data_IF_657556842052
#
_entry.id   IF_657556842052
#
_cell.length_a   1.000
_cell.length_b   1.000
_cell.length_c   1.000
_cell.angle_alpha   90.00
_cell.angle_beta   90.00
_cell.angle_gamma   90.00
#
_symmetry.space_group_name_H-M   'P 1'
#
loop_
_entity.id
_entity.type
_entity.pdbx_description
1 polymer ?
#
# COMPACT_ATOMS: atom_id res chain seq x y z
N UNK A 1 -7.87 -16.63 -10.77
CA UNK A 1 -7.78 -15.99 -11.83
C UNK A 1 -6.89 -14.84 -11.62
N UNK A 2 -6.48 -14.18 -10.32
CA UNK A 2 -5.31 -13.66 -10.08
C UNK A 2 -4.48 -14.71 -8.80
N UNK A 3 -4.31 -14.17 -7.60
CA UNK A 3 -3.17 -14.99 -6.98
C UNK A 3 -3.28 -16.16 -6.48
N UNK A 4 -4.56 -16.65 -6.69
CA UNK A 4 -5.71 -17.80 -6.25
C UNK A 4 -5.58 -18.36 -4.58
N UNK A 5 -5.14 -17.56 -3.82
CA UNK A 5 -5.12 -17.67 -2.23
C UNK A 5 -6.72 -18.60 -1.60
N UNK A 6 -6.19 -19.47 -0.96
CA UNK A 6 -7.32 -20.47 -0.52
C UNK A 6 -7.65 -19.67 0.95
N UNK A 7 -6.84 -18.77 1.78
CA UNK A 7 -6.57 -18.09 2.86
C UNK A 7 -6.16 -16.76 2.68
N UNK A 8 -7.34 -16.02 3.51
CA UNK A 8 -6.87 -14.63 4.07
C UNK A 8 -7.55 -14.08 5.52
N UNK A 9 -6.67 -13.68 6.38
CA UNK A 9 -6.71 -13.28 7.61
C UNK A 9 -7.25 -14.47 8.62
N UNK A 10 -6.44 -15.25 8.06
CA UNK A 10 -6.75 -16.87 9.04
C UNK A 10 -8.05 -17.82 8.93
N UNK A 11 -8.81 -17.16 7.57
CA UNK A 11 -10.09 -17.41 7.17
C UNK A 11 -10.29 -17.91 5.77
N UNK A 12 -11.03 -18.73 5.11
CA UNK A 12 -11.45 -19.17 3.69
C UNK A 12 -11.29 -17.39 3.21
N UNK A 13 -11.02 -17.42 2.18
CA UNK A 13 -11.63 -16.44 1.02
C UNK A 13 -12.76 -16.24 0.94
N UNK A 14 -13.20 -15.58 0.15
CA UNK A 14 -14.70 -14.84 0.19
C UNK A 14 -15.16 -16.08 -1.46
N UNK A 15 -14.25 -16.41 -1.97
CA UNK A 15 -14.39 -17.42 -3.37
C UNK A 15 -14.68 -19.04 -2.93
N UNK A 16 -13.81 -19.43 -1.89
CA UNK A 16 -13.69 -20.49 -1.68
C UNK A 16 -15.00 -20.99 -0.07
N UNK A 17 -15.01 -19.70 0.28
CA UNK A 17 -16.29 -19.71 1.04
C UNK A 17 -17.48 -19.95 0.31
N UNK A 18 -18.05 -19.45 -1.02
CA UNK A 18 -18.91 -18.94 -1.16
C UNK A 18 -19.32 -19.45 -2.66
N UNK A 19 -18.23 -18.85 -3.72
CA UNK A 19 -18.07 -18.94 -4.92
C UNK A 19 -17.61 -17.57 -5.20
N UNK A 20 -16.69 -18.06 -6.76
CA UNK A 20 -16.19 -16.90 -7.62
C UNK A 20 -17.30 -15.67 -7.92
N UNK A 21 -18.29 -15.94 -8.01
CA UNK A 21 -19.33 -14.69 -8.49
C UNK A 21 -19.31 -14.16 -7.93
N UNK A 22 -20.04 -14.71 -6.18
CA UNK A 22 -20.09 -13.69 -5.24
C UNK A 22 -18.69 -13.34 -5.25
N UNK A 23 -17.84 -13.20 -4.98
CA UNK A 23 -16.35 -12.99 -4.49
C UNK A 23 -16.03 -11.29 -5.75
N UNK A 24 -16.27 -11.52 -7.05
CA UNK A 24 -16.61 -10.60 -8.31
C UNK A 24 -17.47 -9.60 -7.74
N UNK A 25 -19.06 -10.38 -7.61
CA UNK A 25 -19.77 -9.04 -7.08
C UNK A 25 -19.69 -8.15 -5.67
N UNK A 26 -18.95 -8.79 -4.54
CA UNK A 26 -18.95 -8.35 -3.28
C UNK A 26 -17.63 -6.91 -3.67
N UNK A 27 -16.70 -7.64 -4.54
CA UNK A 27 -15.89 -6.56 -4.70
C UNK A 27 -16.12 -5.12 -5.05
N UNK A 28 -16.76 -5.28 -6.09
CA UNK A 28 -17.39 -4.38 -7.07
C UNK A 28 -18.28 -3.73 -6.41
N UNK A 29 -19.22 -3.81 -5.09
CA UNK A 29 -20.23 -3.25 -4.52
C UNK A 29 -19.50 -2.71 -3.38
N UNK A 30 -18.32 -3.13 -2.60
CA UNK A 30 -17.58 -2.82 -2.07
C UNK A 30 -16.37 -1.23 -2.30
N UNK A 31 -16.40 -1.66 -3.44
CA UNK A 31 -15.62 -0.33 -4.28
C UNK A 31 -16.41 0.90 -4.20
N UNK A 32 -17.54 0.91 -4.75
CA UNK A 32 -18.63 1.84 -5.00
C UNK A 32 -19.06 2.10 -3.83
N UNK A 33 -19.46 1.47 -2.69
CA UNK A 33 -19.89 1.80 -1.48
C UNK A 33 -18.77 2.97 -0.81
N UNK A 34 -17.24 2.41 -1.22
CA UNK A 34 -16.42 3.32 -0.46
C UNK A 34 -16.80 4.99 -0.70
N UNK A 35 -16.94 5.22 -2.26
CA UNK A 35 -17.43 6.98 -2.88
C UNK A 35 -18.95 6.78 -1.96
N UNK A 36 -20.20 5.97 -1.65
CA UNK A 36 -21.31 6.55 -1.74
C UNK A 36 -21.10 7.00 0.00
N UNK A 37 -20.18 6.23 0.88
CA UNK A 37 -19.98 6.60 2.34
C UNK A 37 -18.97 7.97 2.51
N UNK A 38 -18.04 8.10 1.53
CA UNK A 38 -18.00 9.92 1.52
C UNK A 38 -18.80 10.75 1.11
N UNK A 39 -19.73 10.74 0.08
CA UNK A 39 -20.88 11.64 0.08
C UNK A 39 -22.14 11.53 1.30
N UNK A 40 -21.98 10.66 1.63
CA UNK A 40 -22.84 10.03 2.68
C UNK A 40 -22.63 10.80 4.16
N UNK A 41 -20.80 10.85 4.09
CA UNK A 41 -20.55 11.80 5.28
C UNK A 41 -19.62 12.77 5.61
N UNK A 42 -20.33 13.38 4.64
CA UNK A 42 -19.40 14.47 4.33
C UNK A 42 -20.41 15.52 4.05
N UNK A 43 -20.58 16.36 4.52
CA UNK A 43 -21.61 17.85 4.60
C UNK A 43 -21.42 18.51 3.75
N UNK A 44 -19.94 18.97 3.55
CA UNK A 44 -19.63 19.79 2.39
C UNK A 44 -19.55 19.64 1.44
N UNK A 45 -20.38 19.75 0.32
CA UNK A 45 -19.82 19.24 -1.03
C UNK A 45 -18.88 19.27 -2.03
N UNK A 46 -17.86 20.25 -1.33
CA UNK A 46 -16.81 20.84 -2.09
C UNK A 46 -15.22 20.29 -1.61
N UNK A 47 -15.53 19.90 -0.27
CA UNK A 47 -14.97 18.52 0.54
C UNK A 47 -14.94 17.31 -0.10
N UNK A 48 -16.63 16.97 -0.05
CA UNK A 48 -16.60 15.54 -0.80
C UNK A 48 -16.00 15.35 -2.20
N UNK A 49 -16.51 16.31 -2.85
CA UNK A 49 -15.68 16.49 -3.96
C UNK A 49 -14.45 16.40 -4.01
N UNK A 50 -13.80 16.71 -3.60
CA UNK A 50 -12.03 16.22 -3.66
C UNK A 50 -12.11 14.99 -2.94
N UNK A 51 -12.73 14.60 -1.73
CA UNK A 51 -12.06 13.06 -1.39
C UNK A 51 -12.40 12.41 -2.21
N UNK A 52 -13.58 12.36 -2.64
CA UNK A 52 -13.47 11.72 -3.92
C UNK A 52 -13.03 11.48 -4.91
N UNK A 53 -12.57 12.66 -5.38
CA UNK A 53 -11.91 12.64 -6.92
C UNK A 53 -10.42 12.26 -5.99
N UNK A 54 -9.67 12.10 -4.62
CA UNK A 54 -8.22 11.82 -3.86
C UNK A 54 -8.73 9.89 -4.06
N UNK A 55 -9.75 9.62 -3.98
CA UNK A 55 -9.64 8.10 -3.63
C UNK A 55 -9.53 7.51 -5.14
N UNK A 56 -10.94 8.47 -6.15
CA UNK A 56 -10.69 7.88 -7.73
C UNK A 56 -9.46 7.82 -8.00
N UNK A 57 -8.34 8.65 -8.17
CA UNK A 57 -7.38 8.81 -8.30
C UNK A 57 -6.19 7.66 -7.91
N UNK A 58 -5.98 7.46 -6.48
CA UNK A 58 -5.43 6.33 -6.10
C UNK A 58 -5.97 5.11 -6.06
N UNK A 59 -7.55 4.94 -6.41
CA UNK A 59 -8.41 3.67 -6.93
C UNK A 59 -7.57 2.96 -8.50
N UNK A 60 -7.59 4.07 -9.16
CA UNK A 60 -7.10 3.70 -10.76
C UNK A 60 -5.61 3.55 -10.33
N UNK A 61 -4.86 4.37 -9.85
CA UNK A 61 -3.55 3.88 -9.50
C UNK A 61 -3.15 2.77 -8.97
N UNK A 62 -4.12 2.08 -7.56
CA UNK A 62 -3.96 0.46 -7.44
C UNK A 62 -3.94 0.01 -8.02
N UNK A 63 -5.24 0.05 -9.06
CA UNK A 63 -5.82 -0.66 -10.54
C UNK A 63 -4.49 -1.13 -11.27
N UNK A 64 -3.43 -0.18 -11.56
CA UNK A 64 -2.84 0.08 -12.70
C UNK A 64 -1.26 -0.78 -11.83
N UNK A 65 -0.94 -0.63 -10.24
CA UNK A 65 0.23 -1.29 -10.14
C UNK A 65 -0.42 -2.84 -9.75
N UNK A 66 -1.66 -3.65 -9.72
CA UNK A 66 -2.58 -4.92 -9.95
C UNK A 66 -1.80 -5.23 -10.99
N UNK A 67 -1.95 -4.20 -12.56
CA UNK A 67 -1.98 -4.85 -13.61
C UNK A 67 -0.39 -5.08 -14.00
N UNK A 68 0.46 -4.00 -13.37
CA UNK A 68 2.02 -4.17 -13.84
C UNK A 68 2.47 -5.58 -12.92
N UNK A 69 1.61 -6.25 -11.40
CA UNK A 69 2.27 -6.86 -10.75
C UNK A 69 1.54 -8.48 -11.62
N UNK A 70 0.72 -8.01 -12.69
CA UNK A 70 -0.09 -9.40 -12.61
C UNK A 70 0.25 -9.60 -14.65
N UNK A 71 0.19 -8.67 -15.15
CA UNK A 71 0.46 -8.25 -16.17
C UNK A 71 2.08 -7.53 -16.51
N UNK A 72 3.09 -8.01 -16.90
CA UNK A 72 4.31 -7.26 -16.76
C UNK A 72 4.22 -6.55 -18.15
N UNK A 73 3.48 -5.27 -17.87
CA UNK A 73 3.27 -4.13 -18.97
C UNK A 73 3.63 -2.62 -18.68
N UNK A 74 5.30 -3.35 -18.72
CA UNK A 74 5.98 -1.56 -18.01
C UNK A 74 5.88 -1.18 -19.03
N UNK A 75 6.75 0.37 -18.79
CA UNK A 75 7.25 1.10 -19.91
C UNK A 75 8.54 1.28 -20.22
N UNK A 76 8.61 1.24 -21.46
CA UNK A 76 10.36 0.51 -22.00
C UNK A 76 11.31 1.55 -20.99
N UNK A 77 12.59 0.38 -20.83
CA UNK A 77 14.08 1.01 -20.51
C UNK A 77 13.98 1.15 -18.41
N UNK A 78 13.07 0.85 -18.08
CA UNK A 78 12.97 0.43 -16.53
C UNK A 78 14.08 -0.74 -16.22
N UNK A 79 14.59 -0.46 -15.60
CA UNK A 79 15.39 -1.54 -14.54
C UNK A 79 14.65 -2.49 -14.20
N UNK A 80 15.01 -3.90 -13.18
CA UNK A 80 13.90 -4.60 -12.32
C UNK A 80 13.71 -3.67 -10.69
N UNK A 81 14.39 -3.37 -10.65
CA UNK A 81 14.24 -2.46 -9.53
C UNK A 81 13.58 -1.00 -9.46
N UNK A 82 13.19 -0.84 -10.59
CA UNK A 82 12.10 0.67 -10.68
C UNK A 82 10.79 0.17 -10.85
N UNK A 83 11.18 -1.37 -11.92
CA UNK A 83 9.40 -2.01 -11.77
C UNK A 83 8.89 -2.39 -10.74
N UNK A 84 9.95 -3.18 -10.23
CA UNK A 84 9.29 -3.68 -8.90
C UNK A 84 8.83 -2.07 -7.88
N UNK A 85 9.27 -1.09 -7.88
CA UNK A 85 9.19 0.40 -7.19
C UNK A 85 7.71 1.14 -7.65
N UNK A 86 7.74 0.47 -8.96
CA UNK A 86 6.41 1.17 -9.69
C UNK A 86 5.24 0.43 -9.44
N UNK A 87 5.49 -1.16 -9.19
CA UNK A 87 4.39 -1.80 -8.91
C UNK A 87 3.93 -1.53 -7.18
N UNK A 88 5.13 -1.56 -6.44
CA UNK A 88 4.80 -1.04 -5.01
C UNK A 88 4.14 0.19 -4.51
N UNK A 89 4.88 1.17 -5.18
CA UNK A 89 4.31 2.47 -5.09
C UNK A 89 2.50 2.82 -5.71
N UNK A 90 2.03 1.48 -6.73
CA UNK A 90 1.02 1.87 -7.49
C UNK A 90 -0.07 0.65 -6.44
N UNK A 91 -0.13 -0.60 -6.57
CA UNK A 91 -0.44 -0.95 -5.89
C UNK A 91 -0.67 -1.45 -4.65
N UNK A 92 0.48 -1.14 -3.79
CA UNK A 92 -0.12 -0.56 -2.21
C UNK A 92 0.24 0.69 -1.56
N UNK A 93 1.29 1.62 -2.48
CA UNK A 93 1.17 3.17 -1.66
C UNK A 93 0.22 3.75 -2.13
N UNK A 94 -0.32 3.57 -3.17
CA UNK A 94 -1.77 4.88 -3.91
C UNK A 94 -2.34 4.76 -2.74
N UNK A 95 -3.12 3.85 -2.20
CA UNK A 95 -4.24 3.58 -0.99
C UNK A 95 -3.78 4.24 0.46
N UNK A 96 -2.53 3.79 0.30
CA UNK A 96 -2.33 4.86 2.11
C UNK A 96 -1.99 5.83 1.97
N UNK A 97 -1.15 6.31 0.41
CA UNK A 97 -1.07 7.89 -0.10
C UNK A 97 -2.65 8.47 0.14
N UNK A 98 -3.27 8.24 -0.58
CA UNK A 98 -4.71 8.33 -0.22
C UNK A 98 -5.06 8.59 1.18
N UNK A 99 -5.37 7.82 1.78
CA UNK A 99 -5.76 7.77 3.62
C UNK A 99 -4.94 8.95 4.26
N UNK A 100 -4.00 9.22 3.73
CA UNK A 100 -2.90 9.98 4.69
C UNK A 100 -3.28 11.52 4.22
N UNK A 101 -3.34 12.05 2.88
CA UNK A 101 -3.76 13.00 2.67
C UNK A 101 -5.34 13.22 2.44
N UNK A 102 -6.01 12.42 2.04
CA UNK A 102 -7.49 12.89 2.91
C UNK A 102 -7.68 13.41 4.52
N UNK A 103 -6.66 12.54 5.04
CA UNK A 103 -7.17 13.03 6.81
C UNK A 103 -6.22 14.50 6.61
N UNK A 104 -5.42 14.99 6.18
CA UNK A 104 -4.46 16.24 5.66
C UNK A 104 -6.36 17.19 5.17
N UNK A 105 -6.48 16.76 4.07
CA UNK A 105 -7.71 17.53 3.15
C UNK A 105 -8.58 17.97 4.51
N UNK A 106 -8.86 17.08 4.88
CA UNK A 106 -10.38 17.39 5.88
C UNK A 106 -9.79 18.33 7.38
N UNK A 107 -8.58 18.19 7.70
CA UNK A 107 -8.01 18.70 8.41
C UNK A 107 -7.72 20.39 7.81
N UNK A 108 -7.71 20.64 6.69
CA UNK A 108 -7.59 21.87 5.78
C UNK A 108 -5.85 22.34 6.11
N UNK A 109 -5.06 21.30 5.66
CA UNK A 109 -3.46 21.20 5.85
C UNK A 109 -3.04 22.08 4.26
N UNK A 110 -2.60 23.56 4.43
CA UNK A 110 -1.99 23.98 3.27
C UNK A 110 -0.72 22.97 2.22
N UNK A 111 -0.48 23.55 1.14
CA UNK A 111 0.59 23.17 0.46
C UNK A 111 1.33 22.44 0.97
N UNK A 112 2.24 22.88 1.76
CA UNK A 112 3.34 22.74 2.34
C UNK A 112 3.11 21.25 3.54
N UNK A 113 1.86 21.04 3.83
CA UNK A 113 1.74 20.34 5.19
C UNK A 113 1.17 18.79 4.30
N UNK A 114 0.29 19.45 2.78
CA UNK A 114 0.04 18.39 2.08
C UNK A 114 1.35 17.88 0.91
N UNK A 115 2.17 18.37 0.97
CA UNK A 115 3.07 17.68 0.40
C UNK A 115 3.82 16.97 0.81
N UNK A 116 4.27 17.49 2.98
CA UNK A 116 5.14 16.57 3.64
C UNK A 116 4.33 15.41 4.23
N UNK A 117 3.23 15.25 4.17
CA UNK A 117 2.22 14.00 4.76
C UNK A 117 2.07 13.12 3.08
N UNK A 118 2.30 13.83 2.47
CA UNK A 118 2.44 12.80 0.90
C UNK A 118 3.70 12.07 0.73
N UNK A 119 4.93 12.91 0.97
CA UNK A 119 6.03 12.20 1.04
C UNK A 119 6.58 10.74 2.18
N UNK A 120 6.21 11.53 3.42
CA UNK A 120 5.09 10.40 4.06
C UNK A 120 5.26 9.39 3.91
N UNK A 121 3.63 9.60 3.54
CA UNK A 121 2.83 8.55 2.96
C UNK A 121 3.58 7.41 1.98
N UNK A 122 3.96 8.10 0.93
CA UNK A 122 4.84 7.14 0.20
C UNK A 122 6.36 6.44 0.42
N UNK A 123 6.89 7.03 1.34
CA UNK A 123 7.89 6.17 2.10
C UNK A 123 7.57 5.35 3.26
N UNK A 124 5.98 5.11 3.75
CA UNK A 124 5.85 4.45 4.43
C UNK A 124 4.92 3.22 3.47
N UNK A 125 4.84 3.55 2.30
CA UNK A 125 4.17 3.09 1.75
C UNK A 125 4.96 2.17 0.80
N UNK A 126 5.99 2.48 0.64
CA UNK A 126 7.01 1.52 -0.14
C UNK A 126 8.09 0.76 1.20
N UNK A 127 7.48 1.28 1.89
CA UNK A 127 8.45 0.48 3.18
C UNK A 127 7.22 -0.92 3.70
N UNK A 128 6.41 -0.31 3.95
CA UNK A 128 5.42 -1.34 4.10
C UNK A 128 5.64 -2.97 3.19
N UNK A 129 5.96 -2.68 1.92
CA UNK A 129 6.05 -3.68 0.93
C UNK A 129 7.61 -4.61 0.98
N UNK A 130 8.83 -3.51 1.30
CA UNK A 130 10.18 -4.08 1.58
C UNK A 130 10.08 -4.54 2.84
N UNK A 131 9.27 -4.50 3.89
CA UNK A 131 9.35 -5.25 4.71
C UNK A 131 8.20 -6.55 4.35
N UNK A 132 7.51 -6.53 3.58
CA UNK A 132 6.51 -7.41 3.25
C UNK A 132 7.52 -8.57 2.85
N UNK A 133 8.38 -8.51 1.56
CA UNK A 133 9.11 -8.70 1.09
C UNK A 133 10.51 -9.80 1.93
N UNK A 134 10.81 -8.78 2.88
CA UNK A 134 11.73 -9.48 3.70
C UNK A 134 10.98 -10.55 4.59
N UNK A 135 9.94 -10.22 4.88
CA UNK A 135 9.21 -10.86 5.89
C UNK A 135 8.87 -12.73 4.89
N UNK A 136 8.45 -12.46 3.90
CA UNK A 136 8.42 -13.76 3.21
C UNK A 136 9.36 -15.24 3.02
N UNK A 137 10.37 -14.04 2.86
CA UNK A 137 11.00 -14.84 2.75
C UNK A 137 12.43 -15.37 4.19
N UNK A 138 11.53 -14.61 5.05
CA UNK A 138 12.72 -14.77 6.69
C UNK A 138 11.63 -15.62 7.85
N UNK A 139 10.72 -15.91 7.54
CA UNK A 139 9.46 -16.37 8.17
C UNK A 139 8.67 -17.50 8.20
N UNK A 140 7.72 -18.13 8.88
CA UNK A 140 7.02 -19.77 8.39
C UNK A 140 5.90 -18.71 8.01
N UNK A 141 4.79 -19.56 7.33
CA UNK A 141 4.11 -19.82 7.16
C UNK A 141 2.55 -19.63 8.16
N UNK A 142 2.62 -20.24 9.24
CA UNK A 142 2.59 -20.21 10.30
C UNK A 142 2.32 -18.61 10.80
N UNK A 143 3.69 -17.96 10.98
CA UNK A 143 3.52 -16.42 11.70
C UNK A 143 3.22 -15.95 10.41
N UNK A 144 3.09 -15.67 9.52
CA UNK A 144 2.98 -14.73 7.99
C UNK A 144 1.12 -14.83 8.07
N UNK A 145 0.37 -15.80 8.66
CA UNK A 145 -1.17 -16.29 8.22
C UNK A 145 -1.21 -16.51 6.54
N UNK A 146 -0.10 -16.51 5.66
CA UNK A 146 -0.09 -16.57 4.47
C UNK A 146 0.81 -17.26 3.89
N UNK A 147 0.62 -18.12 2.97
CA UNK A 147 1.81 -19.26 2.62
C UNK A 147 2.96 -18.40 2.14
N UNK A 148 4.19 -18.97 2.70
CA UNK A 148 5.68 -18.04 3.22
C UNK A 148 6.48 -18.63 1.39
N UNK A 149 7.42 -17.87 1.29
CA UNK A 149 7.96 -18.28 -0.02
C UNK A 149 6.98 -18.31 -1.37
N UNK A 150 6.03 -17.92 -1.38
CA UNK A 150 5.16 -17.99 -2.57
C UNK A 150 5.78 -16.54 -3.54
N UNK A 151 6.43 -16.04 -3.43
CA UNK A 151 6.81 -15.17 -4.41
C UNK A 151 8.43 -15.39 -5.17
N UNK A 152 8.81 -16.83 -4.48
CA UNK A 152 9.87 -17.27 -5.20
C UNK A 152 9.67 -18.28 -6.25
N UNK A 153 7.97 -19.03 -5.58
CA UNK A 153 7.75 -20.14 -6.11
C UNK A 153 6.64 -19.33 -7.63
N UNK A 154 6.19 -18.26 -7.30
CA UNK A 154 5.99 -17.35 -8.76
C UNK A 154 7.09 -16.85 -9.37
N UNK A 155 7.94 -16.45 -9.53
CA UNK A 155 9.03 -15.84 -9.88
C UNK A 155 8.79 -14.51 -9.42
N UNK A 156 8.18 -13.89 -8.85
CA UNK A 156 7.84 -12.22 -8.54
C UNK A 156 9.27 -11.94 -8.26
N UNK A 157 9.26 -10.73 -8.63
CA UNK A 157 10.63 -9.61 -8.28
C UNK A 157 10.12 -9.02 -7.01
N UNK A 158 11.22 -9.75 -6.10
CA UNK A 158 11.21 -8.54 -4.75
C UNK A 158 12.14 -8.19 -4.21
N UNK A 159 12.49 -7.49 -3.14
CA UNK A 159 13.32 -6.55 -2.84
C UNK A 159 14.39 -7.51 -2.30
N UNK A 160 14.69 -8.67 -1.67
CA UNK A 160 15.58 -9.15 -1.41
C UNK A 160 16.24 -10.15 -2.43
N UNK A 161 15.65 -10.61 -3.46
CA UNK A 161 16.13 -11.13 -4.45
C UNK A 161 17.07 -9.87 -5.74
N UNK A 162 16.82 -8.83 -5.72
CA UNK A 162 17.18 -7.86 -6.44
C UNK A 162 18.62 -7.30 -5.68
N UNK A 163 18.36 -6.68 -4.40
CA UNK A 163 19.67 -6.11 -3.64
C UNK A 163 20.06 -6.88 -2.85
N UNK A 164 19.78 -8.08 -2.20
CA UNK A 164 20.34 -8.58 -0.85
C UNK A 164 19.32 -8.49 -0.03
N UNK A 165 19.28 -9.15 1.34
CA UNK A 165 18.54 -9.00 2.72
C UNK A 165 19.15 -7.70 2.87
N UNK A 166 20.45 -7.53 3.06
CA UNK A 166 21.52 -6.60 3.81
C UNK A 166 21.06 -5.22 3.22
N UNK A 167 20.95 -4.96 1.99
CA UNK A 167 20.29 -3.70 1.10
C UNK A 167 19.21 -3.70 1.22
N UNK A 168 18.71 -4.57 1.72
CA UNK A 168 16.54 -4.88 1.83
C UNK A 168 16.83 -4.08 3.34
N UNK A 169 17.30 -4.46 3.88
CA UNK A 169 17.13 -4.01 5.75
C UNK A 169 17.91 -2.14 5.38
N UNK A 170 18.49 -1.93 4.77
CA UNK A 170 19.33 -1.10 4.74
C UNK A 170 18.21 0.09 4.30
N UNK A 171 17.63 -0.49 2.93
CA UNK A 171 16.72 0.34 2.24
C UNK A 171 15.27 0.62 3.59
N UNK A 172 15.14 -0.30 4.05
CA UNK A 172 14.02 -0.14 5.02
C UNK A 172 14.40 1.35 6.51
N UNK A 173 15.90 1.14 6.41
CA UNK A 173 16.29 2.17 7.62
C UNK A 173 16.12 3.87 6.83
N UNK A 174 16.74 3.91 5.63
CA UNK A 174 16.68 5.21 4.92
C UNK A 174 14.72 5.60 4.84
N UNK A 175 14.01 4.45 4.05
CA UNK A 175 12.84 4.84 4.48
C UNK A 175 12.27 5.38 5.70
N UNK A 176 12.25 4.88 6.65
CA UNK A 176 11.91 4.94 7.88
C UNK A 176 12.61 6.49 8.04
N UNK A 177 13.90 6.96 7.82
CA UNK A 177 14.16 7.71 7.85
C UNK A 177 13.79 9.27 7.14
N UNK A 178 13.89 8.86 5.74
CA UNK A 178 13.01 9.72 4.71
C UNK A 178 11.45 10.01 5.42
N UNK A 179 10.71 9.29 5.72
CA UNK A 179 9.36 8.97 6.67
C UNK A 179 9.42 10.38 7.64
N UNK A 180 10.16 10.22 8.77
CA UNK A 180 10.37 10.73 9.61
C UNK A 180 10.61 12.75 9.73
N UNK A 181 11.72 12.44 8.40
CA UNK A 181 11.94 14.17 7.72
C UNK A 181 11.10 14.38 7.45
N UNK A 182 10.04 14.04 6.61
CA UNK A 182 9.16 14.01 5.77
C UNK A 182 7.67 14.83 7.14
N UNK A 183 7.84 13.99 8.33
CA UNK A 183 6.80 14.55 9.36
C UNK A 183 7.21 15.92 10.05
N UNK A 184 8.83 15.64 10.43
CA UNK A 184 9.61 16.80 10.60
C UNK A 184 8.97 18.54 10.01
N UNK A 185 8.60 18.56 9.14
CA UNK A 185 8.13 19.24 7.62
C UNK A 185 6.75 19.57 8.16
N UNK A 186 5.62 18.82 8.79
CA UNK A 186 3.94 18.82 9.33
C UNK A 186 3.96 19.79 10.57
N UNK A 187 5.25 20.27 11.25
CA UNK A 187 5.14 21.03 12.77
C UNK A 187 4.38 20.27 13.25
N UNK A 188 3.43 19.10 13.79
CA UNK A 188 2.95 18.56 14.45
C UNK A 188 3.56 17.82 15.45
N UNK A 189 3.27 18.42 16.66
CA UNK A 189 3.60 17.79 17.56
C UNK A 189 3.43 16.44 18.27
N UNK A 190 4.00 15.44 19.16
CA UNK A 190 3.29 13.89 19.43
C UNK A 190 2.17 13.52 18.20
N UNK A 191 3.23 12.81 16.96
CA UNK A 191 2.50 12.74 15.80
C UNK A 191 2.10 10.79 16.13
N UNK A 192 0.59 10.17 16.11
CA UNK A 192 0.93 8.62 15.88
C UNK A 192 1.48 8.07 14.96
N UNK A 193 1.51 9.23 13.52
CA UNK A 193 2.01 8.84 12.70
C UNK A 193 3.99 8.50 12.27
N UNK A 194 4.45 9.05 13.43
CA UNK A 194 5.79 8.45 13.71
C UNK A 194 5.76 6.95 14.69
N UNK A 195 5.11 7.10 15.95
CA UNK A 195 4.71 5.67 16.11
C UNK A 195 4.48 4.14 14.59
N UNK A 196 3.39 4.82 14.10
CA UNK A 196 3.23 4.32 13.16
C UNK A 196 4.40 4.03 11.90
N UNK A 197 5.40 4.54 12.13
CA UNK A 197 5.93 4.39 11.25
C UNK A 197 7.28 2.98 11.12
N UNK A 198 7.35 3.57 12.85
CA UNK A 198 8.15 3.19 13.10
C UNK A 198 7.73 1.30 13.75
N UNK A 199 6.20 0.76 13.76
CA UNK A 199 6.17 -0.09 14.29
C UNK A 199 5.87 -0.90 12.51
N UNK A 200 5.73 0.12 11.44
CA UNK A 200 5.86 -0.96 10.00
C UNK A 200 7.16 -1.26 9.83
N UNK A 201 8.39 -0.52 10.38
CA UNK A 201 9.83 -0.60 10.21
C UNK A 201 10.05 -2.09 10.73
N UNK A 202 9.33 -2.57 11.92
CA UNK A 202 9.56 -3.58 12.56
C UNK A 202 8.54 -4.60 12.83
N UNK A 203 7.36 -4.44 12.06
CA UNK A 203 6.63 -5.70 12.00
C UNK A 203 6.90 -7.04 11.78
N UNK A 204 6.12 -7.62 12.67
CA UNK A 204 6.74 -8.97 12.46
C UNK A 204 5.54 -10.20 12.16
N UNK A 205 4.44 -9.53 11.45
CA UNK A 205 3.72 -10.24 10.99
C UNK A 205 2.61 -9.09 9.88
#
# INVERSE_FOLDING_TARGET
AMDDDDLRRGRPTLHIATNEAMAILAGDLMNTMAFELITDKVENPKLACELVRELAIATNDMIAGQVYDTIPCFPEGLSDLQELQLIHHNKTGALLRCACRMGAIVGEADESQLTAITDYAAAIGLMFQVVDDLLDITQTTEQLGKTAGKDLVQGKLTYPSLIGIDATKQQIVELQQQAHEALDKLKVPDNALRDLCDFMATRSN
#
